data_IF_176919845322
#
_entry.id   IF_176919845322
#
_cell.length_a   1.000
_cell.length_b   1.000
_cell.length_c   1.000
_cell.angle_alpha   90.00
_cell.angle_beta   90.00
_cell.angle_gamma   90.00
#
_symmetry.space_group_name_H-M   'P 1'
#
loop_
_entity.id
_entity.type
_entity.pdbx_description
1 polymer ?
#
# COMPACT_ATOMS: atom_id res chain seq x y z
N UNK A 1 -18.34 3.83 -17.05
CA UNK A 1 -18.27 5.19 -16.49
C UNK A 1 -17.75 4.26 -14.64
N UNK A 2 -17.07 5.39 -14.34
CA UNK A 2 -16.68 5.13 -13.10
C UNK A 2 -17.71 5.64 -12.06
N UNK A 3 -17.80 4.45 -11.35
CA UNK A 3 -18.91 5.07 -10.38
C UNK A 3 -18.47 5.45 -8.51
N UNK A 4 -18.81 6.51 -8.42
CA UNK A 4 -18.09 6.97 -6.56
C UNK A 4 -17.84 5.84 -6.24
N UNK A 5 -18.73 4.55 -6.24
CA UNK A 5 -18.27 3.70 -5.15
C UNK A 5 -17.48 2.80 -5.60
N UNK A 6 -17.13 2.68 -6.98
CA UNK A 6 -15.68 1.84 -7.53
C UNK A 6 -14.84 2.45 -6.91
N UNK A 7 -14.70 4.30 -6.72
CA UNK A 7 -13.46 4.93 -6.07
C UNK A 7 -12.95 4.65 -4.75
N UNK A 8 -14.47 4.22 -4.20
CA UNK A 8 -14.44 3.95 -2.65
C UNK A 8 -13.57 2.78 -2.53
N UNK A 9 -14.40 1.71 -3.81
CA UNK A 9 -13.85 -0.05 -3.05
C UNK A 9 -11.95 0.25 -3.62
N UNK A 10 -11.99 0.88 -4.50
CA UNK A 10 -10.45 0.91 -4.78
C UNK A 10 -9.51 1.42 -3.65
N UNK A 11 -9.80 2.65 -3.58
CA UNK A 11 -9.37 3.36 -2.15
C UNK A 11 -8.93 2.37 -1.14
N UNK A 12 -10.16 2.15 -0.71
CA UNK A 12 -9.67 1.16 0.55
C UNK A 12 -9.30 -0.18 0.16
N UNK A 13 -9.31 -0.86 -0.72
CA UNK A 13 -8.51 -1.95 -1.15
C UNK A 13 -6.85 -1.83 -1.23
N UNK A 14 -6.48 -0.33 -2.00
CA UNK A 14 -5.24 0.02 -1.96
C UNK A 14 -4.41 0.77 -0.32
N UNK A 15 -5.57 0.95 0.26
CA UNK A 15 -5.31 1.30 1.72
C UNK A 15 -4.98 0.33 2.61
N UNK A 16 -5.84 -0.83 2.55
CA UNK A 16 -5.31 -2.05 3.22
C UNK A 16 -4.34 -2.98 3.08
N UNK A 17 -3.98 -2.69 1.76
CA UNK A 17 -2.77 -3.45 0.71
C UNK A 17 -1.22 -2.56 1.50
N UNK A 18 -1.58 -0.96 1.08
CA UNK A 18 -0.50 -0.73 1.91
C UNK A 18 -0.21 -0.46 2.93
N UNK A 19 -1.47 -0.26 4.22
CA UNK A 19 -1.35 -0.42 5.64
C UNK A 19 -0.57 -1.94 5.85
N UNK A 20 -1.23 -3.38 5.00
CA UNK A 20 -0.57 -4.08 5.87
C UNK A 20 0.89 -4.14 5.28
N UNK A 21 1.61 -3.73 4.11
CA UNK A 21 2.94 -3.63 4.51
C UNK A 21 3.53 -3.19 5.85
N UNK A 22 3.00 -1.92 6.10
CA UNK A 22 3.88 -1.00 7.18
C UNK A 22 3.26 -1.88 8.51
N UNK A 23 2.15 -2.06 8.60
CA UNK A 23 1.79 -3.35 9.68
C UNK A 23 2.88 -4.11 9.62
N UNK A 24 2.86 -5.13 9.19
CA UNK A 24 4.39 -6.12 8.64
C UNK A 24 5.58 -5.32 8.99
N UNK A 25 6.10 -4.38 8.95
CA UNK A 25 7.06 -3.98 9.29
C UNK A 25 7.20 -3.49 10.70
N UNK A 26 6.05 -3.07 11.29
CA UNK A 26 6.18 -3.12 13.05
C UNK A 26 5.86 -4.14 13.53
N UNK A 27 5.56 -5.40 13.22
CA UNK A 27 4.69 -6.87 14.08
C UNK A 27 6.26 -7.91 13.57
N UNK A 28 7.25 -7.79 12.97
CA UNK A 28 8.57 -8.35 12.46
C UNK A 28 9.08 -7.00 11.50
N UNK A 29 10.36 -6.57 12.76
CA UNK A 29 10.78 -5.46 12.52
C UNK A 29 12.39 -6.10 11.95
N UNK A 30 12.29 -7.05 11.91
CA UNK A 30 13.66 -7.82 11.37
C UNK A 30 13.47 -8.48 9.85
N UNK A 31 12.43 -9.00 9.37
CA UNK A 31 11.91 -10.18 8.58
C UNK A 31 12.23 -9.23 6.75
N UNK A 32 12.38 -7.36 7.09
CA UNK A 32 12.31 -6.92 5.48
C UNK A 32 13.79 -5.86 5.77
N UNK A 33 14.76 -6.22 7.24
CA UNK A 33 15.75 -5.55 7.32
C UNK A 33 16.69 -5.26 6.25
N UNK A 34 16.47 -5.98 5.51
CA UNK A 34 17.61 -5.92 4.22
C UNK A 34 16.82 -5.31 3.09
N UNK A 35 15.86 -5.24 2.52
CA UNK A 35 14.71 -4.57 1.79
C UNK A 35 14.52 -3.08 1.85
N UNK A 36 14.51 -3.14 3.15
CA UNK A 36 13.62 -2.33 3.79
C UNK A 36 14.40 -1.36 5.35
N UNK A 37 15.40 -0.66 4.80
CA UNK A 37 16.36 -0.68 6.24
C UNK A 37 16.18 0.11 6.70
N UNK A 38 15.36 1.47 6.27
CA UNK A 38 14.95 2.52 7.29
C UNK A 38 13.19 2.64 7.43
N UNK A 39 12.75 2.80 8.61
CA UNK A 39 11.35 3.85 8.31
C UNK A 39 10.86 4.16 7.26
N UNK A 40 11.82 4.92 6.94
CA UNK A 40 11.55 5.82 5.84
C UNK A 40 11.34 5.30 4.41
N UNK A 41 11.80 4.22 4.17
CA UNK A 41 12.26 3.12 2.80
C UNK A 41 10.82 2.38 3.02
N UNK A 42 10.07 1.86 4.52
CA UNK A 42 8.84 1.57 4.27
C UNK A 42 7.89 2.38 4.47
N UNK A 43 7.94 3.59 4.29
CA UNK A 43 7.00 4.77 4.28
C UNK A 43 6.62 4.81 2.58
N UNK A 44 8.09 4.82 1.91
CA UNK A 44 7.78 5.24 0.64
C UNK A 44 7.58 4.07 -0.38
N UNK A 45 7.68 2.83 0.03
CA UNK A 45 7.22 1.38 -0.45
C UNK A 45 6.02 1.44 0.03
N UNK A 46 5.13 1.69 1.23
CA UNK A 46 4.08 1.80 1.20
C UNK A 46 3.26 2.90 0.18
N UNK A 47 3.57 4.12 0.40
CA UNK A 47 2.71 4.89 -0.69
C UNK A 47 2.84 5.07 -2.18
N UNK A 48 4.17 4.15 -2.61
CA UNK A 48 4.16 4.13 -4.50
C UNK A 48 3.44 2.86 -3.84
N UNK A 49 3.04 1.95 -2.91
CA UNK A 49 2.10 1.03 -3.32
C UNK A 49 0.77 0.49 -3.38
N UNK A 50 0.23 1.77 -2.32
CA UNK A 50 -0.99 2.56 -2.30
C UNK A 50 -1.26 3.01 -3.52
N UNK A 51 -0.55 3.90 -4.47
CA UNK A 51 -0.87 4.41 -5.96
C UNK A 51 -0.73 3.95 -6.57
N UNK A 52 0.26 2.31 -7.03
CA UNK A 52 0.26 1.63 -8.08
C UNK A 52 -0.94 0.91 -8.05
N UNK A 53 -1.40 -0.31 -6.58
CA UNK A 53 -2.45 -0.17 -6.47
C UNK A 53 -3.89 0.46 -6.98
N UNK A 54 -4.02 1.42 -6.66
CA UNK A 54 -5.01 2.26 -6.80
C UNK A 54 -5.52 2.74 -8.00
N UNK A 55 -4.42 3.08 -8.58
CA UNK A 55 -4.09 3.51 -10.57
C UNK A 55 -4.60 1.77 -11.14
N UNK A 56 -4.03 1.09 -10.78
CA UNK A 56 -4.48 -0.32 -11.04
C UNK A 56 -5.83 -0.68 -10.96
N UNK A 57 -6.57 -0.78 -10.27
CA UNK A 57 -8.05 -1.16 -9.56
C UNK A 57 -8.83 0.19 -10.26
N UNK A 58 -8.73 1.14 -10.80
CA UNK A 58 -9.27 1.95 -11.35
C UNK A 58 -9.41 1.94 -12.74
N UNK A 59 -8.17 1.93 -13.39
CA UNK A 59 -7.81 1.10 -15.13
C UNK A 59 -8.54 -0.19 -15.16
N UNK A 60 -9.07 -1.49 -14.43
CA UNK A 60 -9.55 -2.13 -14.14
C UNK A 60 -11.19 -1.95 -14.76
#
# INVERSE_FOLDING_TARGET
MIDWHDVILCFFAAAVASGGLLLSRFVYPLRFAFLLPNWRSAYIASSILFVVMFASLLLR
#
